data_IF_484247586677
#
_entry.id   IF_484247586677
#
_cell.length_a   1.000
_cell.length_b   1.000
_cell.length_c   1.000
_cell.angle_alpha   90.00
_cell.angle_beta   90.00
_cell.angle_gamma   90.00
#
_symmetry.space_group_name_H-M   'P 1'
#
loop_
_entity.id
_entity.type
_entity.pdbx_description
1 polymer ?
#
# COMPACT_ATOMS: atom_id res chain seq x y z
N UNK A 1 -0.13 11.51 -8.16
CA UNK A 1 -1.20 10.50 -7.31
C UNK A 1 -0.65 9.66 -6.75
N UNK A 2 -0.99 9.06 -6.02
CA UNK A 2 0.10 8.43 -4.82
C UNK A 2 -0.35 6.67 -4.82
N UNK A 3 1.22 6.32 -4.61
CA UNK A 3 1.41 4.53 -5.06
C UNK A 3 2.12 4.44 -3.79
N UNK A 4 1.84 2.94 -3.25
CA UNK A 4 2.23 2.00 -2.56
C UNK A 4 3.17 1.29 -3.31
N UNK A 5 4.56 1.01 -2.93
CA UNK A 5 5.48 0.37 -3.71
C UNK A 5 6.02 -0.42 -2.61
N UNK A 6 5.44 -1.92 -2.78
CA UNK A 6 6.07 -2.88 -1.81
C UNK A 6 7.34 -3.62 -2.37
N UNK A 7 8.49 -3.66 -2.16
CA UNK A 7 9.91 -4.03 -2.90
C UNK A 7 10.96 -4.68 -1.54
N UNK A 8 11.78 -5.85 -2.53
CA UNK A 8 13.25 -6.29 -1.48
C UNK A 8 13.96 -5.77 -1.90
N UNK A 9 14.87 -5.63 -0.85
CA UNK A 9 16.17 -5.36 -0.65
C UNK A 9 16.62 -5.85 0.41
N UNK A 10 18.13 -6.66 -0.46
CA UNK A 10 19.18 -7.16 0.45
C UNK A 10 18.43 -8.53 1.10
N UNK A 11 17.06 -8.55 1.05
CA UNK A 11 16.50 -10.00 1.82
C UNK A 11 15.15 -9.58 2.40
N UNK A 12 14.78 -8.18 3.04
CA UNK A 12 14.33 -7.57 3.76
C UNK A 12 12.90 -6.64 2.81
N UNK A 13 12.06 -6.99 3.28
CA UNK A 13 10.50 -6.46 2.68
C UNK A 13 10.42 -5.14 2.83
N UNK A 14 9.88 -3.98 2.22
CA UNK A 14 10.11 -2.70 2.26
C UNK A 14 8.64 -1.94 2.02
N UNK A 15 7.71 -1.01 2.40
CA UNK A 15 6.95 -0.73 1.85
C UNK A 15 7.24 0.93 1.55
N UNK A 16 6.97 1.43 0.75
CA UNK A 16 7.27 2.90 0.12
C UNK A 16 5.95 3.89 -0.67
N UNK A 17 5.68 4.98 0.14
CA UNK A 17 4.61 5.86 -0.56
C UNK A 17 4.78 6.69 -1.60
N UNK A 18 4.68 6.94 -2.71
CA UNK A 18 5.31 7.88 -3.93
C UNK A 18 4.44 8.33 -4.26
N UNK A 19 4.42 9.92 -4.58
CA UNK A 19 3.41 10.30 -5.24
C UNK A 19 4.25 10.42 -7.19
N UNK A 20 3.27 9.32 -7.68
CA UNK A 20 3.90 9.74 -9.26
C UNK A 20 2.78 10.04 -9.94
N UNK A 21 2.86 10.41 -11.57
CA UNK A 21 2.11 10.24 -12.76
C UNK A 21 1.08 8.64 -12.68
N UNK A 22 2.21 7.91 -12.92
CA UNK A 22 1.59 6.27 -13.02
C UNK A 22 2.36 5.25 -12.45
N UNK A 23 2.09 3.95 -12.00
CA UNK A 23 3.01 3.20 -11.77
C UNK A 23 4.51 2.52 -12.20
N UNK A 24 4.61 2.77 -13.52
CA UNK A 24 5.95 2.68 -13.70
C UNK A 24 6.83 3.64 -13.16
N UNK A 25 6.22 4.94 -13.20
CA UNK A 25 7.37 6.21 -12.74
C UNK A 25 7.52 5.81 -11.27
N UNK A 26 6.00 5.28 -10.54
CA UNK A 26 6.22 5.02 -9.09
C UNK A 26 7.39 4.48 -8.57
N UNK A 27 7.51 3.29 -9.39
CA UNK A 27 8.29 1.77 -9.38
C UNK A 27 10.16 2.06 -9.79
N UNK A 28 10.10 2.62 -10.34
CA UNK A 28 11.29 3.45 -10.93
C UNK A 28 12.05 4.45 -10.14
N UNK A 29 11.24 5.14 -9.74
CA UNK A 29 11.68 5.96 -8.27
C UNK A 29 12.13 5.20 -7.21
N UNK A 30 11.02 4.48 -6.77
CA UNK A 30 11.28 3.81 -5.74
C UNK A 30 13.00 2.85 -5.99
N UNK A 31 12.56 2.23 -7.14
CA UNK A 31 14.19 2.04 -7.18
C UNK A 31 14.84 2.63 -7.30
N UNK A 32 15.25 3.91 -8.22
CA UNK A 32 16.17 4.36 -8.67
C UNK A 32 17.25 5.43 -6.77
N UNK A 33 15.55 5.39 -6.07
CA UNK A 33 15.90 5.48 -4.38
C UNK A 33 16.40 4.71 -3.94
N UNK A 34 16.23 3.30 -3.64
CA UNK A 34 16.84 2.52 -2.65
C UNK A 34 17.75 1.51 -3.70
N UNK A 35 18.00 1.80 -5.16
CA UNK A 35 19.54 1.37 -5.75
C UNK A 35 20.47 1.19 -5.10
N UNK A 36 20.85 0.19 -4.13
CA UNK A 36 22.26 0.06 -3.48
C UNK A 36 23.21 -0.49 -4.34
N UNK A 37 24.60 -0.59 -4.44
CA UNK A 37 25.54 -0.99 -5.23
C UNK A 37 25.62 -2.61 -5.13
N UNK A 38 24.94 -2.58 -4.00
CA UNK A 38 25.15 -4.38 -3.68
C UNK A 38 24.26 -4.97 -3.07
N UNK A 39 22.74 -4.90 -3.39
CA UNK A 39 21.67 -5.00 -3.13
C UNK A 39 20.54 -5.78 -4.07
N UNK A 40 20.49 -6.65 -4.34
CA UNK A 40 19.50 -7.68 -5.48
C UNK A 40 17.62 -6.56 -4.54
N UNK A 41 17.74 -5.23 -6.06
CA UNK A 41 16.34 -4.84 -5.81
C UNK A 41 15.12 -5.95 -6.41
N UNK A 42 13.98 -6.45 -5.88
CA UNK A 42 12.61 -6.98 -6.24
C UNK A 42 11.96 -6.30 -6.19
N UNK A 43 10.80 -5.92 -6.83
CA UNK A 43 9.51 -5.26 -6.89
C UNK A 43 8.96 -6.31 -6.89
N UNK A 44 7.79 -6.09 -5.68
CA UNK A 44 6.47 -7.36 -5.19
C UNK A 44 5.67 -6.65 -5.96
N UNK A 45 4.94 -5.43 -5.44
CA UNK A 45 3.58 -4.96 -5.56
C UNK A 45 3.92 -3.39 -5.64
N UNK A 46 2.42 -2.84 -6.52
CA UNK A 46 2.66 -1.42 -7.12
C UNK A 46 1.04 -1.33 -7.12
N UNK A 47 0.55 -0.72 -6.10
CA UNK A 47 -1.00 -0.05 -5.98
C UNK A 47 -0.64 1.24 -5.96
N UNK A 48 -1.81 1.99 -6.54
CA UNK A 48 -2.69 3.14 -6.56
C UNK A 48 -3.15 3.42 -4.77
N UNK A 49 -3.09 4.14 -4.19
CA UNK A 49 -3.74 4.60 -2.73
C UNK A 49 -5.00 5.40 -3.44
N UNK A 50 -5.26 5.11 -3.74
CA UNK A 50 -6.62 6.15 -3.71
C UNK A 50 -6.81 6.59 -1.94
N UNK A 51 -7.01 8.03 -1.79
CA UNK A 51 -7.20 8.73 -0.49
C UNK A 51 -8.93 8.39 -0.29
N UNK A 52 -9.08 6.77 0.17
CA UNK A 52 -10.36 7.11 0.85
C UNK A 52 -11.35 7.73 1.39
N UNK A 53 -11.37 8.57 1.29
CA UNK A 53 -12.02 9.93 2.33
C UNK A 53 -13.60 9.51 2.67
N UNK A 54 -13.95 7.69 2.13
CA UNK A 54 -15.23 7.53 2.27
C UNK A 54 -15.19 6.38 2.79
N UNK A 55 -15.71 5.97 4.02
CA UNK A 55 -16.39 5.28 4.49
C UNK A 55 -15.61 3.58 5.62
N UNK A 56 -15.31 4.10 6.48
CA UNK A 56 -15.55 3.01 7.69
C UNK A 56 -16.60 2.24 7.42
N UNK A 57 -16.57 0.97 6.98
CA UNK A 57 -18.16 0.52 6.99
C UNK A 57 -18.54 0.60 8.85
N UNK A 58 -19.40 1.11 9.24
CA UNK A 58 -20.02 1.50 10.47
C UNK A 58 -20.45 0.49 10.89
N UNK A 59 -19.37 -0.42 12.17
CA UNK A 59 -20.38 -2.41 12.15
C UNK A 59 -21.91 -1.73 12.71
N UNK A 60 -22.24 -2.50 11.70
CA UNK A 60 -23.97 -3.12 11.53
C UNK A 60 -24.28 -3.55 13.22
N UNK A 61 -25.00 -2.34 13.60
CA UNK A 61 -25.09 -2.53 15.39
C UNK A 61 -26.60 -3.77 15.35
N UNK A 62 -26.48 -4.64 15.12
CA UNK A 62 -27.65 -5.98 15.00
C UNK A 62 -28.33 -5.38 16.10
N UNK A 63 -29.30 -5.02 15.73
CA UNK A 63 -30.76 -5.01 16.66
C UNK A 63 -30.55 -6.41 17.66
N UNK A 64 -30.52 -6.38 19.12
CA UNK A 64 -30.94 -6.84 20.05
C UNK A 64 -32.13 -6.79 20.69
N UNK A 65 -32.58 -8.16 19.34
CA UNK A 65 -34.44 -8.44 20.16
C UNK A 65 -34.36 -8.57 21.65
N UNK A 66 -35.09 -8.01 21.93
CA UNK A 66 -35.58 -8.26 23.63
C UNK A 66 -35.81 -9.82 24.05
N UNK A 67 -35.67 -10.26 24.55
CA UNK A 67 -35.87 -11.74 24.57
C UNK A 67 -37.40 -11.34 25.50
N UNK A 68 -38.18 -12.29 24.96
CA UNK A 68 -39.42 -11.99 25.80
C UNK A 68 -39.24 -13.27 26.71
N UNK A 69 -39.74 -13.13 27.77
CA UNK A 69 -40.03 -13.96 29.06
C UNK A 69 -40.13 -15.23 29.57
#
# INVERSE_FOLDING_TARGET
>A
MMYEVTFQIGGDEQTDQVDAPDAATAASRVRNAHQTDDGMFELLLVHLVEDDEHGSPEPATEPVLPVSR
#
